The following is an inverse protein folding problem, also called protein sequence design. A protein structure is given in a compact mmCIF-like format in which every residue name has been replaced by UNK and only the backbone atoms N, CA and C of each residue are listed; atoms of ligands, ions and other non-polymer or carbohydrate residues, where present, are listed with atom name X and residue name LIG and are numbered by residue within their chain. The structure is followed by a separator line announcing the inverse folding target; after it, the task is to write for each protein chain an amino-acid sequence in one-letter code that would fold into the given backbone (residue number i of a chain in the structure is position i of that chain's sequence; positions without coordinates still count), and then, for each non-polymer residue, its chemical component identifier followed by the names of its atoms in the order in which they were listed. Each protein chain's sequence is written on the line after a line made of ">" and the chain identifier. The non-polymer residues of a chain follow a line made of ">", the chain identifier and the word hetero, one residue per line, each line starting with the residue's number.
data_IF_878274851481
#
_entry.id   IF_878274851481
#
_cell.length_a   1.000
_cell.length_b   1.000
_cell.length_c   1.000
_cell.angle_alpha   90.00
_cell.angle_beta   90.00
_cell.angle_gamma   90.00
#
_symmetry.space_group_name_H-M   'P 1'
#
loop_
_entity.id
_entity.type
_entity.pdbx_description
1 polymer ?
#
# COMPACT_ATOMS: atom_id res chain seq x y z
N UNK A 1 -37.53 45.29 -12.41
CA UNK A 1 -36.42 45.41 -10.91
C UNK A 1 -36.23 43.73 -11.36
N UNK A 2 -34.74 43.71 -11.46
CA UNK A 2 -34.11 42.60 -11.67
C UNK A 2 -33.83 41.99 -9.84
N UNK A 3 -33.73 40.93 -9.75
CA UNK A 3 -33.18 40.33 -8.74
C UNK A 3 -33.16 38.60 -9.17
N UNK A 4 -31.79 38.47 -10.10
CA UNK A 4 -30.67 37.62 -9.79
C UNK A 4 -30.74 36.52 -8.57
N UNK A 5 -31.23 35.30 -8.13
CA UNK A 5 -30.24 34.63 -7.10
C UNK A 5 -29.61 33.44 -7.90
N UNK A 6 -28.18 33.60 -8.56
CA UNK A 6 -27.55 32.55 -9.33
C UNK A 6 -26.76 32.33 -7.56
N UNK A 7 -27.14 31.37 -7.04
CA UNK A 7 -26.45 30.32 -6.02
C UNK A 7 -26.24 28.74 -6.34
N UNK A 8 -26.45 28.82 -7.45
CA UNK A 8 -26.40 27.18 -8.08
C UNK A 8 -25.19 26.65 -8.15
N UNK A 9 -24.18 27.32 -8.35
CA UNK A 9 -22.94 26.47 -9.30
C UNK A 9 -21.55 26.18 -8.25
N UNK A 10 -21.45 26.75 -7.10
CA UNK A 10 -20.84 26.49 -6.19
C UNK A 10 -20.86 24.51 -5.29
N UNK A 11 -22.27 24.51 -5.15
CA UNK A 11 -22.89 23.81 -4.33
C UNK A 11 -22.88 22.52 -5.34
N UNK A 12 -23.18 22.61 -6.40
CA UNK A 12 -22.80 21.92 -8.09
C UNK A 12 -21.48 21.34 -8.24
N UNK A 13 -20.29 22.09 -7.87
CA UNK A 13 -18.97 21.80 -7.79
C UNK A 13 -18.26 21.06 -6.86
N UNK A 14 -19.13 21.34 -5.26
CA UNK A 14 -19.05 20.66 -4.64
C UNK A 14 -18.82 19.48 -3.51
N UNK A 15 -20.62 18.57 -4.93
CA UNK A 15 -20.81 17.51 -4.52
C UNK A 15 -19.87 16.54 -5.42
N UNK A 16 -19.05 15.82 -4.45
CA UNK A 16 -18.28 14.66 -4.91
C UNK A 16 -19.11 13.73 -6.01
N UNK A 17 -18.89 13.43 -7.06
CA UNK A 17 -19.26 12.68 -8.20
C UNK A 17 -20.06 11.36 -7.70
N UNK A 18 -20.87 11.10 -7.46
CA UNK A 18 -21.46 9.70 -6.98
C UNK A 18 -21.93 9.19 -7.93
N UNK A 19 -22.32 7.56 -7.25
CA UNK A 19 -22.35 6.32 -8.41
C UNK A 19 -23.60 6.04 -8.05
N UNK A 20 -24.82 6.23 -8.75
CA UNK A 20 -26.30 6.22 -8.41
C UNK A 20 -26.65 4.50 -9.08
N UNK A 21 -25.37 3.78 -10.09
CA UNK A 21 -26.13 2.88 -10.39
C UNK A 21 -24.90 1.56 -9.76
N UNK A 22 -25.79 1.17 -8.20
CA UNK A 22 -25.57 0.02 -7.80
C UNK A 22 -26.69 -1.17 -7.99
N UNK A 23 -26.37 -2.03 -8.09
CA UNK A 23 -27.59 -2.92 -7.81
C UNK A 23 -27.79 -3.45 -6.63
N UNK A 24 -29.27 -3.55 -5.83
CA UNK A 24 -29.14 -4.40 -4.62
C UNK A 24 -28.73 -5.16 -4.32
N UNK A 25 -28.28 -4.59 -2.87
CA UNK A 25 -27.41 -6.29 -1.59
C UNK A 25 -28.16 -7.40 -1.49
N UNK A 26 -27.72 -8.47 -1.35
CA UNK A 26 -28.19 -9.73 -0.64
C UNK A 26 -29.13 -9.55 0.35
N UNK A 27 -29.14 -8.75 1.33
CA UNK A 27 -30.22 -8.74 2.43
C UNK A 27 -31.07 -7.29 2.24
N UNK A 28 -31.26 -6.94 0.70
CA UNK A 28 -32.25 -6.13 0.27
C UNK A 28 -32.15 -4.93 -0.21
N UNK A 29 -33.09 -3.93 -0.20
CA UNK A 29 -33.30 -2.68 -1.18
C UNK A 29 -32.41 -1.72 -0.04
N UNK A 30 -31.52 -1.24 -0.81
CA UNK A 30 -30.95 0.03 -0.40
C UNK A 30 -31.68 1.11 0.15
N UNK A 31 -32.27 1.37 1.49
CA UNK A 31 -32.21 2.70 1.72
C UNK A 31 -31.96 4.16 2.50
N UNK A 32 -30.69 3.90 2.24
CA UNK A 32 -29.63 4.79 2.55
C UNK A 32 -29.46 6.04 1.40
N UNK A 33 -29.48 7.42 1.54
CA UNK A 33 -29.12 8.32 0.84
C UNK A 33 -27.80 8.50 -0.07
N UNK A 34 -27.11 7.84 0.92
CA UNK A 34 -25.75 7.52 0.43
C UNK A 34 -24.94 6.08 0.43
N UNK A 35 -24.43 5.70 -0.68
CA UNK A 35 -23.61 4.66 -0.37
C UNK A 35 -22.13 5.02 -0.70
N UNK A 36 -21.13 4.02 -0.21
CA UNK A 36 -19.69 4.02 -0.53
C UNK A 36 -19.77 3.66 -1.80
N UNK A 37 -18.83 4.53 -2.93
CA UNK A 37 -18.88 3.78 -4.24
C UNK A 37 -17.50 2.66 -4.19
N UNK A 38 -18.38 1.55 -3.65
CA UNK A 38 -17.12 0.10 -3.05
C UNK A 38 -16.44 -0.02 -5.12
N UNK A 39 -15.15 -0.36 -4.95
CA UNK A 39 -14.45 -0.99 -6.07
C UNK A 39 -14.87 -2.59 -5.84
N UNK A 40 -15.19 -2.88 -5.41
CA UNK A 40 -15.23 -4.43 -5.07
C UNK A 40 -13.98 -5.59 -5.15
N UNK A 41 -12.72 -4.79 -4.45
CA UNK A 41 -11.77 -5.34 -4.39
C UNK A 41 -11.80 -6.25 -3.38
N UNK A 42 -10.96 -7.65 -3.39
CA UNK A 42 -10.43 -8.44 -2.46
C UNK A 42 -10.25 -8.03 -1.03
N UNK A 43 -11.36 -8.79 -0.31
CA UNK A 43 -11.12 -8.19 1.13
C UNK A 43 -9.82 -8.51 2.08
N UNK A 44 -8.65 -8.89 1.40
CA UNK A 44 -7.31 -9.43 1.45
C UNK A 44 -6.26 -7.76 1.38
N UNK A 45 -6.96 -7.30 0.56
CA UNK A 45 -6.04 -5.60 0.59
C UNK A 45 -6.88 -4.96 1.18
N UNK A 46 -8.39 -4.67 1.41
CA UNK A 46 -8.48 -4.07 2.67
C UNK A 46 -7.79 -4.10 3.47
N UNK A 47 -7.53 -5.38 4.39
CA UNK A 47 -6.88 -5.74 5.26
C UNK A 47 -5.66 -5.17 5.48
N UNK A 48 -4.40 -5.38 4.22
CA UNK A 48 -3.69 -4.89 3.98
C UNK A 48 -3.57 -3.26 3.92
N UNK A 49 -4.45 -2.32 3.99
CA UNK A 49 -4.37 -1.03 3.81
C UNK A 49 -5.04 -0.56 5.49
N UNK A 50 -5.73 -1.43 6.05
CA UNK A 50 -5.95 -1.38 7.73
C UNK A 50 -4.61 -1.09 8.15
N UNK A 51 -3.78 -2.53 7.67
CA UNK A 51 -2.64 -2.84 8.52
C UNK A 51 -1.70 -1.69 8.11
N UNK A 52 -1.78 -1.25 7.21
CA UNK A 52 -0.80 0.05 6.51
C UNK A 52 -1.44 1.24 7.68
N UNK A 53 -2.68 1.32 7.63
CA UNK A 53 -3.01 2.60 8.52
C UNK A 53 -2.75 2.67 9.83
N UNK A 54 -2.29 1.33 10.68
CA UNK A 54 -2.14 1.06 11.78
C UNK A 54 -0.57 1.34 12.01
N UNK A 55 0.06 0.81 11.26
CA UNK A 55 1.72 1.21 11.12
C UNK A 55 1.54 2.70 11.17
N UNK A 56 1.08 3.83 10.10
CA UNK A 56 1.43 5.12 10.07
C UNK A 56 0.96 5.87 11.82
N UNK A 57 -0.11 5.01 12.09
CA UNK A 57 -0.63 5.71 13.57
C UNK A 57 0.50 5.15 14.55
N UNK A 58 0.52 4.43 14.74
CA UNK A 58 1.55 3.56 15.79
C UNK A 58 2.90 4.00 15.61
N UNK A 59 3.62 4.58 14.53
CA UNK A 59 4.35 5.17 14.10
C UNK A 59 4.07 6.84 14.41
N UNK A 60 3.29 7.20 14.25
CA UNK A 60 3.03 9.01 15.34
C UNK A 60 3.15 8.69 16.63
N UNK A 61 2.54 7.53 16.96
CA UNK A 61 2.24 7.65 18.35
C UNK A 61 3.62 7.36 19.25
N UNK A 62 4.34 6.50 18.11
CA UNK A 62 5.76 6.36 18.97
C UNK A 62 6.62 7.57 18.62
N UNK A 63 6.63 8.04 17.90
CA UNK A 63 7.74 9.69 17.74
C UNK A 63 7.02 10.75 18.11
N UNK A 64 5.95 10.75 18.87
CA UNK A 64 5.25 11.25 19.62
C UNK A 64 5.63 11.69 20.90
N UNK A 65 6.15 10.69 21.46
CA UNK A 65 5.87 9.91 22.67
C UNK A 65 7.43 9.14 23.26
N UNK A 66 7.92 8.67 22.38
CA UNK A 66 8.91 7.70 22.66
C UNK A 66 8.73 6.61 23.52
N UNK A 67 7.73 6.08 23.48
CA UNK A 67 7.61 4.99 24.32
C UNK A 67 7.22 3.68 24.16
N UNK A 68 8.60 2.90 24.53
CA UNK A 68 8.56 1.70 24.42
C UNK A 68 6.93 0.65 23.84
N UNK A 69 5.99 0.82 24.78
CA UNK A 69 4.67 0.23 24.13
C UNK A 69 4.18 0.65 22.48
N UNK A 70 4.11 2.12 22.24
CA UNK A 70 4.18 2.43 21.03
C UNK A 70 5.22 2.27 19.88
N UNK A 71 6.02 1.57 20.29
CA UNK A 71 7.56 1.47 19.73
C UNK A 71 7.26 0.03 19.11
N UNK A 72 6.57 -0.81 20.06
CA UNK A 72 6.04 -2.02 19.52
C UNK A 72 4.78 -1.91 18.91
N UNK A 73 3.80 -0.88 18.96
CA UNK A 73 2.90 -0.95 17.73
C UNK A 73 3.39 -0.33 16.44
N UNK A 74 4.18 0.70 16.32
CA UNK A 74 4.85 1.01 15.29
C UNK A 74 5.78 -0.03 14.35
N UNK A 75 6.79 -0.87 15.21
CA UNK A 75 7.72 -1.72 14.76
C UNK A 75 6.80 -3.28 14.43
N UNK A 76 6.20 -3.93 15.24
CA UNK A 76 5.52 -5.00 15.08
C UNK A 76 4.00 -5.06 13.54
N UNK A 77 3.44 -4.07 14.18
CA UNK A 77 2.36 -3.77 12.97
C UNK A 77 2.62 -4.16 11.16
N UNK A 78 4.51 -3.43 11.39
CA UNK A 78 4.96 -3.82 9.86
C UNK A 78 4.67 -4.85 9.47
N UNK A 79 5.42 -5.84 11.17
CA UNK A 79 6.03 -7.12 11.01
C UNK A 79 4.32 -8.10 10.17
N UNK A 80 3.36 -7.42 10.81
CA UNK A 80 1.88 -8.27 10.85
C UNK A 80 1.15 -7.89 9.44
N UNK A 81 1.77 -6.98 8.77
CA UNK A 81 1.20 -6.23 7.58
C UNK A 81 1.78 -6.77 6.29
N UNK A 82 2.73 -6.78 6.65
CA UNK A 82 3.52 -8.05 5.51
C UNK A 82 3.16 -9.11 5.29
N UNK A 83 3.03 -9.75 6.44
CA UNK A 83 2.27 -11.45 6.61
C UNK A 83 1.17 -11.49 5.82
N UNK A 84 0.23 -10.60 5.98
CA UNK A 84 -1.05 -10.30 5.33
C UNK A 84 -0.91 -10.75 3.66
N UNK A 85 0.49 -9.87 3.18
CA UNK A 85 1.23 -9.91 2.27
C UNK A 85 1.41 -10.80 1.53
N UNK A 86 2.16 -11.44 2.23
CA UNK A 86 3.02 -13.02 2.24
C UNK A 86 1.84 -14.19 1.75
N UNK A 87 0.62 -13.89 3.06
CA UNK A 87 -0.61 -14.79 2.82
C UNK A 87 -0.67 -14.37 1.37
N UNK A 88 -1.75 -12.95 0.98
CA UNK A 88 -2.44 -12.78 -0.22
C UNK A 88 -1.36 -13.20 -1.31
N UNK A 89 -0.43 -13.17 -1.21
CA UNK A 89 0.29 -13.57 -3.05
C UNK A 89 0.88 -14.68 -2.68
N UNK A 90 0.76 -15.99 -1.76
CA UNK A 90 1.07 -17.17 -1.66
C UNK A 90 -0.50 -18.17 -1.62
N UNK A 91 -1.42 -17.37 -0.87
CA UNK A 91 -2.90 -18.59 -1.02
C UNK A 91 -3.29 -18.16 -2.46
N UNK A 92 -2.74 -17.44 -3.30
CA UNK A 92 -3.83 -17.26 -4.23
C UNK A 92 -3.91 -18.57 -5.44
N UNK A 93 -4.95 -19.03 -5.40
CA UNK A 93 -5.20 -19.91 -6.44
C UNK A 93 -5.07 -20.88 -5.93
N UNK A 94 -5.11 -21.03 -4.44
CA UNK A 94 -4.51 -22.85 -3.78
C UNK A 94 -5.58 -23.06 -2.90
N UNK A 95 -5.79 -24.09 -2.31
CA UNK A 95 -6.97 -24.80 -1.95
C UNK A 95 -7.21 -24.58 -0.61
N UNK A 96 -8.38 -24.73 0.28
CA UNK A 96 -8.78 -24.02 1.42
C UNK A 96 -7.62 -24.82 2.64
N UNK A 97 -7.12 -26.06 1.95
CA UNK A 97 -6.28 -26.66 2.99
C UNK A 97 -4.81 -25.96 3.13
N UNK A 98 -4.52 -25.94 2.07
CA UNK A 98 -2.83 -24.56 1.54
C UNK A 98 -3.08 -23.91 2.56
N UNK A 99 -4.26 -22.83 2.19
CA UNK A 99 -4.69 -21.84 2.47
C UNK A 99 -4.66 -21.75 4.36
N UNK A 100 -5.25 -22.57 4.63
CA UNK A 100 -5.19 -23.06 6.33
C UNK A 100 -4.10 -23.24 6.53
N UNK A 101 -2.90 -24.27 6.07
CA UNK A 101 -1.88 -24.62 6.61
C UNK A 101 -1.03 -23.40 7.00
N UNK A 102 -1.16 -22.47 5.71
CA UNK A 102 0.30 -21.28 5.49
C UNK A 102 -0.21 -20.70 6.65
N UNK A 103 -1.62 -19.96 6.74
CA UNK A 103 -2.21 -18.69 7.45
C UNK A 103 -1.86 -19.34 9.06
N UNK A 104 -1.96 -20.94 9.62
CA UNK A 104 -1.30 -21.29 10.94
C UNK A 104 0.00 -20.96 11.05
N UNK A 105 0.72 -20.97 9.51
CA UNK A 105 2.35 -21.40 9.96
C UNK A 105 2.77 -19.63 10.08
N UNK A 106 1.87 -18.76 9.32
CA UNK A 106 2.53 -17.51 9.06
C UNK A 106 1.74 -16.54 10.68
N UNK A 107 0.63 -17.34 11.43
CA UNK A 107 0.56 -16.65 13.07
C UNK A 107 1.51 -17.12 13.64
N UNK A 108 2.20 -18.63 13.94
CA UNK A 108 2.56 -19.18 14.77
C UNK A 108 4.30 -18.29 13.83
N UNK A 109 4.48 -18.26 12.82
CA UNK A 109 5.66 -16.62 12.73
C UNK A 109 5.42 -15.94 13.54
N UNK A 110 4.64 -15.19 13.19
CA UNK A 110 4.01 -13.95 13.84
C UNK A 110 4.54 -13.65 15.41
N UNK A 111 3.68 -14.79 16.30
CA UNK A 111 4.09 -15.33 17.83
C UNK A 111 5.36 -15.22 17.76
N UNK A 112 5.92 -16.35 16.80
CA UNK A 112 7.56 -15.92 17.65
C UNK A 112 8.63 -15.09 17.28
N UNK A 113 8.28 -13.99 16.09
CA UNK A 113 8.68 -12.90 15.89
C UNK A 113 8.58 -11.91 17.07
N UNK A 114 7.35 -11.78 17.45
CA UNK A 114 6.87 -10.91 18.74
C UNK A 114 7.44 -11.05 19.91
N UNK A 115 7.74 -12.26 20.06
CA UNK A 115 8.10 -12.94 21.55
C UNK A 115 9.09 -13.05 21.61
N UNK A 116 10.08 -12.84 20.22
CA UNK A 116 11.55 -12.69 20.66
C UNK A 116 11.73 -11.53 20.78
N UNK A 117 11.07 -10.64 19.57
CA UNK A 117 11.66 -9.22 19.71
C UNK A 117 11.16 -8.78 21.14
N UNK A 118 10.02 -8.90 21.68
CA UNK A 118 9.58 -8.16 23.01
C UNK A 118 11.07 -8.40 24.37
N UNK A 119 10.60 -10.05 23.43
CA UNK A 119 12.11 -10.55 25.10
C UNK A 119 13.63 -9.58 24.83
N UNK A 120 14.03 -9.58 23.16
CA UNK A 120 15.62 -9.31 23.05
C UNK A 120 15.98 -8.03 23.19
N UNK A 121 14.45 -7.14 22.83
CA UNK A 121 14.52 -5.79 22.34
C UNK A 121 15.74 -5.06 21.62
N UNK A 122 16.08 -6.14 20.44
CA UNK A 122 16.70 -6.33 19.87
C UNK A 122 16.39 -5.46 18.11
N UNK A 123 16.55 -4.20 17.58
CA UNK A 123 16.39 -3.99 16.71
C UNK A 123 16.54 -4.13 15.44
N UNK A 124 17.86 -4.57 15.27
CA UNK A 124 18.36 -5.53 13.90
C UNK A 124 17.78 -6.81 14.02
N UNK A 125 17.22 -7.44 14.76
CA UNK A 125 16.49 -8.54 14.87
C UNK A 125 15.54 -8.46 13.92
N UNK A 126 14.56 -7.34 14.45
CA UNK A 126 13.09 -6.55 13.44
C UNK A 126 13.31 -6.55 12.00
N UNK A 127 14.45 -5.53 11.87
CA UNK A 127 14.94 -5.24 10.56
C UNK A 127 15.64 -6.43 9.93
N UNK A 128 15.75 -7.62 10.30
CA UNK A 128 16.07 -8.21 9.48
C UNK A 128 15.17 -9.15 8.85
N UNK A 129 14.26 -9.65 10.12
CA UNK A 129 13.05 -9.86 9.64
C UNK A 129 12.16 -9.35 8.77
N UNK A 130 11.66 -7.81 9.08
CA UNK A 130 11.04 -7.27 8.15
C UNK A 130 11.78 -6.97 6.72
N UNK A 131 12.95 -7.17 6.27
CA UNK A 131 13.39 -7.04 4.91
C UNK A 131 13.41 -8.22 4.56
N UNK A 132 13.54 -9.46 5.49
CA UNK A 132 12.97 -11.09 4.47
C UNK A 132 12.06 -11.28 3.95
N UNK A 133 11.33 -10.47 5.01
CA UNK A 133 9.58 -10.44 4.23
C UNK A 133 9.19 -9.78 3.38
N UNK A 134 9.57 -9.17 3.17
CA UNK A 134 9.55 -7.90 2.28
C UNK A 134 10.00 -7.92 1.10
N UNK A 135 11.19 -8.48 1.25
CA UNK A 135 11.83 -9.16 0.35
C UNK A 135 11.09 -10.39 -0.41
N UNK A 136 10.67 -11.37 0.54
CA UNK A 136 10.02 -12.46 0.28
C UNK A 136 8.40 -11.96 -0.70
N UNK A 137 8.32 -11.06 -0.48
CA UNK A 137 6.58 -11.00 -1.07
C UNK A 137 7.35 -10.23 -2.03
N UNK A 138 7.87 -9.22 -2.41
CA UNK A 138 8.48 -8.94 -3.90
C UNK A 138 8.73 -9.42 -4.81
N UNK A 139 9.86 -10.03 -5.37
CA UNK A 139 10.61 -11.55 -5.47
C UNK A 139 9.01 -12.46 -5.89
N UNK A 140 8.18 -13.04 -4.51
CA UNK A 140 6.88 -13.64 -5.39
C UNK A 140 6.60 -13.03 -6.12
N UNK A 141 5.83 -11.81 -5.88
CA UNK A 141 5.16 -10.58 -7.00
C UNK A 141 5.56 -10.67 -8.13
N UNK A 142 7.00 -10.42 -7.96
CA UNK A 142 7.23 -10.29 -9.71
C UNK A 142 7.68 -11.71 -10.42
N UNK A 143 7.94 -13.02 -9.47
CA UNK A 143 7.73 -14.38 -10.13
C UNK A 143 6.19 -14.29 -10.56
N UNK A 144 5.45 -14.15 -9.99
CA UNK A 144 3.57 -14.25 -10.37
C UNK A 144 3.58 -13.35 -11.55
N UNK A 145 3.94 -12.44 -11.80
CA UNK A 145 3.95 -11.20 -12.96
C UNK A 145 4.51 -11.78 -13.88
N UNK A 146 5.49 -12.30 -13.84
CA UNK A 146 6.66 -12.65 -15.09
C UNK A 146 5.88 -13.83 -15.66
N UNK A 147 5.86 -14.92 -14.60
CA UNK A 147 5.30 -16.10 -14.66
C UNK A 147 3.81 -16.70 -14.98
N UNK A 148 3.22 -15.88 -14.29
CA UNK A 148 1.91 -16.79 -14.36
C UNK A 148 0.61 -15.83 -15.23
N UNK A 149 1.01 -14.15 -14.91
CA UNK A 149 0.36 -13.26 -15.66
C UNK A 149 0.67 -12.71 -17.18
N UNK A 150 1.91 -12.71 -17.45
CA UNK A 150 2.62 -12.49 -18.78
C UNK A 150 2.14 -13.59 -19.63
N UNK A 151 2.44 -14.90 -19.79
CA UNK A 151 1.71 -15.64 -20.94
C UNK A 151 0.63 -15.84 -20.97
N UNK A 152 -0.48 -15.64 -19.89
CA UNK A 152 -2.10 -15.59 -19.45
C UNK A 152 -2.32 -14.25 -20.30
N UNK A 153 -2.06 -13.46 -19.92
CA UNK A 153 -1.79 -11.72 -20.36
C UNK A 153 -1.84 -11.50 -21.94
N UNK A 154 -0.37 -12.35 -22.60
CA UNK A 154 -0.45 -12.41 -23.96
C UNK A 154 -1.08 -13.06 -24.78
N UNK A 155 -1.49 -14.59 -24.18
CA UNK A 155 -2.40 -15.40 -25.17
C UNK A 155 -4.06 -14.37 -25.25
N UNK A 156 -4.24 -13.75 -24.02
CA UNK A 156 -5.57 -13.06 -24.11
C UNK A 156 -5.29 -11.84 -25.45
N UNK A 157 -4.50 -10.50 -25.12
CA UNK A 157 -4.42 -9.78 -26.13
C UNK A 157 -3.04 -9.20 -25.70
N UNK A 158 -2.32 -9.53 -26.40
CA UNK A 158 -0.87 -9.31 -27.04
C UNK A 158 -0.35 -7.73 -26.66
N UNK A 159 -1.18 -6.80 -27.66
CA UNK A 159 -1.14 -5.56 -27.59
C UNK A 159 -1.04 -4.83 -26.18
N UNK A 160 -2.20 -5.11 -25.21
CA UNK A 160 -2.91 -5.12 -24.14
C UNK A 160 -1.43 -5.46 -22.95
N UNK A 161 -1.33 -6.49 -22.81
CA UNK A 161 -0.25 -7.31 -22.44
C UNK A 161 0.79 -6.46 -22.38
N UNK A 162 1.40 -5.83 -23.55
CA UNK A 162 2.30 -5.45 -23.20
C UNK A 162 2.93 -3.94 -22.59
N UNK A 163 1.30 -3.09 -22.88
CA UNK A 163 1.19 -2.26 -22.19
C UNK A 163 1.01 -2.18 -20.76
N UNK A 164 0.38 -3.29 -20.58
CA UNK A 164 0.12 -3.49 -18.71
C UNK A 164 1.21 -3.95 -17.96
N UNK A 165 1.77 -4.69 -18.87
CA UNK A 165 3.18 -5.17 -18.17
C UNK A 165 4.38 -4.41 -18.17
N UNK A 166 4.07 -3.66 -19.04
CA UNK A 166 5.56 -2.35 -19.17
C UNK A 166 4.56 -1.30 -17.61
N UNK A 167 3.59 -0.79 -17.85
CA UNK A 167 2.96 -0.20 -16.72
C UNK A 167 3.08 -0.72 -15.14
N UNK A 168 3.22 -2.07 -15.20
CA UNK A 168 3.71 -2.62 -13.85
C UNK A 168 4.70 -2.55 -13.54
N UNK A 169 5.95 -2.78 -14.40
CA UNK A 169 7.76 -2.91 -14.48
C UNK A 169 7.61 -0.82 -13.81
N UNK A 170 7.05 -0.17 -14.41
CA UNK A 170 7.43 1.23 -13.72
C UNK A 170 6.57 1.10 -12.66
N UNK A 171 5.53 0.59 -12.06
CA UNK A 171 5.05 0.60 -11.12
C UNK A 171 6.33 -0.08 -10.03
N UNK A 172 6.85 -0.88 -10.02
CA UNK A 172 8.24 -1.48 -9.59
C UNK A 172 8.89 -1.11 -9.45
N UNK A 173 9.60 -0.15 -9.97
CA UNK A 173 10.52 0.03 -10.17
C UNK A 173 10.80 1.66 -9.72
N UNK A 174 9.48 2.27 -10.03
CA UNK A 174 9.34 3.57 -8.94
C UNK A 174 9.16 3.32 -7.36
N UNK A 175 8.38 2.38 -7.26
CA UNK A 175 8.06 2.00 -5.78
C UNK A 175 9.23 1.06 -5.08
N UNK A 176 9.72 0.41 -5.52
CA UNK A 176 11.54 -0.21 -5.10
C UNK A 176 12.55 1.27 -5.25
N UNK A 177 12.53 2.16 -6.15
CA UNK A 177 13.53 2.79 -5.61
C UNK A 177 13.22 4.27 -5.25
N UNK A 178 11.74 4.52 -4.58
CA UNK A 178 11.19 5.20 -3.04
C UNK A 178 11.74 4.38 -1.90
N UNK A 179 11.50 3.63 -1.79
CA UNK A 179 11.83 2.47 -0.74
C UNK A 179 13.56 2.04 -0.19
N UNK A 180 14.10 1.93 -1.63
CA UNK A 180 15.26 1.74 -1.72
C UNK A 180 15.94 3.45 -1.30
N UNK A 181 15.67 4.58 -1.85
CA UNK A 181 16.10 5.86 -1.77
C UNK A 181 15.88 6.16 0.03
N UNK A 182 14.34 6.21 0.34
CA UNK A 182 13.94 6.08 1.69
C UNK A 182 15.58 5.66 2.61
N UNK A 183 15.70 4.03 2.12
CA UNK A 183 16.09 3.43 3.01
C UNK A 183 17.32 3.49 3.24
N UNK A 184 18.38 4.41 2.32
CA UNK A 184 19.66 4.71 2.22
C UNK A 184 19.30 6.11 2.91
N UNK A 185 18.27 7.26 3.18
CA UNK A 185 18.37 8.35 3.59
C UNK A 185 18.34 8.42 4.86
N UNK A 186 17.56 7.14 5.54
CA UNK A 186 17.34 6.58 6.84
C UNK A 186 19.27 5.87 7.55
N UNK A 187 19.34 5.30 6.89
CA UNK A 187 20.94 4.85 7.26
C UNK A 187 22.05 5.92 7.06
N UNK A 188 22.18 6.79 6.42
CA UNK A 188 22.61 7.82 6.60
C UNK A 188 22.33 8.69 7.61
N UNK A 189 21.25 8.92 7.74
CA UNK A 189 20.81 9.93 8.85
C UNK A 189 21.41 9.45 10.27
N UNK A 190 21.55 7.86 10.48
CA UNK A 190 21.57 7.21 11.80
C UNK A 190 23.44 7.32 11.42
N UNK A 191 24.25 6.92 10.58
CA UNK A 191 25.45 7.06 10.34
C UNK A 191 26.27 8.45 10.65
N UNK A 192 25.40 9.43 9.83
CA UNK A 192 26.34 10.84 10.08
C UNK A 192 25.55 11.46 10.97
N UNK A 193 24.42 10.91 12.46
CA UNK A 193 23.82 11.74 13.31
C UNK A 193 24.31 13.17 13.79
N UNK A 194 25.60 12.57 14.39
CA UNK A 194 26.24 14.13 14.90
C UNK A 194 26.11 15.11 13.70
N UNK A 195 26.72 15.39 12.53
CA UNK A 195 27.10 15.61 11.73
C UNK A 195 25.91 16.65 11.16
N UNK A 196 24.36 15.90 10.96
CA UNK A 196 23.44 16.06 10.42
C UNK A 196 22.84 16.96 11.41
N UNK A 197 22.91 16.54 12.80
CA UNK A 197 22.02 17.76 13.91
C UNK A 197 22.77 18.71 14.13
N UNK A 198 24.09 18.88 13.90
CA UNK A 198 25.10 20.81 13.99
C UNK A 198 24.43 21.26 12.69
N UNK A 199 24.79 20.57 11.35
CA UNK A 199 24.34 21.31 9.97
C UNK A 199 22.63 22.00 10.50
N UNK A 200 21.61 20.80 10.82
CA UNK A 200 20.53 21.57 11.54
C UNK A 200 20.35 22.65 12.17
N UNK A 201 20.86 22.58 13.35
CA UNK A 201 21.04 23.51 14.23
C UNK A 201 21.24 25.11 13.77
N UNK A 202 22.81 24.86 13.00
CA UNK A 202 22.94 26.05 12.00
C UNK A 202 21.99 26.09 11.04
N UNK A 203 21.47 25.64 10.09
CA UNK A 203 20.14 25.94 9.01
C UNK A 203 19.00 26.78 9.86
N UNK A 204 19.10 26.18 10.82
CA UNK A 204 17.52 26.73 11.64
C UNK A 204 16.13 26.59 10.52
N UNK A 205 15.16 27.21 11.33
CA UNK A 205 13.99 26.74 10.88
C UNK A 205 13.33 28.11 9.83
N UNK A 206 12.85 27.17 8.84
CA UNK A 206 12.36 26.09 8.44
C UNK A 206 13.34 25.05 8.00
N UNK A 207 14.06 25.23 6.97
CA UNK A 207 14.85 24.86 6.29
C UNK A 207 15.87 23.49 6.91
N UNK A 208 15.74 23.49 8.43
CA UNK A 208 16.22 22.33 8.83
C UNK A 208 15.46 21.39 9.35
N UNK A 209 13.92 21.64 8.46
CA UNK A 209 13.23 20.15 8.86
C UNK A 209 13.54 19.40 7.43
N UNK A 210 14.06 20.04 6.25
CA UNK A 210 14.47 19.40 5.22
C UNK A 210 15.58 18.17 5.33
N UNK A 211 16.54 18.62 7.20
CA UNK A 211 17.38 17.63 7.23
C UNK A 211 17.31 16.72 8.04
N UNK A 212 15.86 16.23 8.09
CA UNK A 212 15.01 15.33 9.23
C UNK A 212 15.35 14.00 8.36
N UNK A 213 16.56 13.02 8.30
CA UNK A 213 16.28 11.96 7.44
C UNK A 213 15.49 11.16 7.55
N UNK A 214 15.30 10.95 9.27
CA UNK A 214 14.35 9.70 9.59
C UNK A 214 12.58 9.88 8.84
N UNK A 215 12.25 11.68 9.14
CA UNK A 215 11.32 12.01 8.72
C UNK A 215 11.18 12.20 6.72
N UNK A 216 12.10 12.05 6.30
CA UNK A 216 11.68 11.72 5.28
C UNK A 216 12.04 9.92 4.59
N UNK A 217 12.44 9.05 5.28
CA UNK A 217 11.93 7.91 5.46
C UNK A 217 10.68 7.38 5.49
N UNK A 218 10.10 7.66 6.53
CA UNK A 218 8.79 7.48 6.68
C UNK A 218 7.80 8.17 5.84
N UNK A 219 8.16 9.22 5.02
CA UNK A 219 7.47 9.43 3.75
C UNK A 219 7.61 8.80 2.68
N UNK A 220 8.84 8.50 2.37
CA UNK A 220 8.65 7.70 1.16
C UNK A 220 8.95 6.19 1.40
N UNK A 221 8.75 5.61 2.13
CA UNK A 221 8.30 4.39 2.68
C UNK A 221 6.54 4.09 2.99
N UNK A 222 5.83 5.47 3.30
CA UNK A 222 4.58 5.70 3.54
C UNK A 222 4.00 5.71 1.85
N UNK A 223 4.58 6.03 0.82
CA UNK A 223 4.45 6.44 -0.65
C UNK A 223 4.50 5.11 -1.38
N UNK A 224 5.52 4.13 -0.70
CA UNK A 224 5.59 3.35 -1.38
C UNK A 224 4.41 2.17 -1.26
N UNK A 225 3.56 2.10 -0.09
CA UNK A 225 2.16 1.32 -0.22
C UNK A 225 1.57 1.17 -1.71
N UNK A 226 2.72 2.08 -3.12
CA UNK A 226 2.46 1.61 -4.67
C UNK A 226 2.32 0.18 -4.35
N UNK A 227 3.14 -0.58 -3.23
CA UNK A 227 3.08 -1.78 -3.25
C UNK A 227 1.76 -2.52 -3.00
N UNK A 228 1.03 -2.14 -2.04
CA UNK A 228 -0.84 -2.40 -2.51
C UNK A 228 -1.57 -2.37 -3.68
N UNK A 229 -1.42 -1.17 -4.27
CA UNK A 229 -2.38 -0.88 -5.82
C UNK A 229 -1.81 -1.82 -6.34
N UNK A 230 -0.34 -1.93 -6.83
CA UNK A 230 0.33 -3.14 -7.65
C UNK A 230 -0.26 -4.49 -7.73
N UNK A 231 -0.12 -4.54 -6.32
CA UNK A 231 -0.30 -6.21 -6.16
C UNK A 231 -2.35 -6.50 -6.01
N UNK A 232 -3.34 -5.47 -5.91
CA UNK A 232 -4.55 -5.09 -6.69
C UNK A 232 -4.28 -5.71 -7.80
N UNK A 233 -3.93 -4.71 -8.92
CA UNK A 233 -4.12 -4.91 -10.33
C UNK A 233 -3.57 -6.04 -10.84
N UNK A 234 -2.62 -6.59 -10.18
CA UNK A 234 -1.93 -7.84 -10.37
C UNK A 234 -3.22 -9.13 -10.36
N UNK A 235 -3.56 -8.63 -9.34
CA UNK A 235 -4.95 -9.54 -8.60
C UNK A 235 -5.91 -9.94 -9.77
N UNK A 236 -6.32 -8.28 -10.04
CA UNK A 236 -7.18 -8.62 -11.37
C UNK A 236 -7.02 -8.33 -12.52
N UNK A 237 -5.80 -8.67 -13.20
CA UNK A 237 -5.41 -8.96 -14.23
C UNK A 237 -5.16 -10.55 -14.21
N UNK A 238 -5.03 -11.00 -12.88
CA UNK A 238 -4.56 -12.60 -13.36
C UNK A 238 -6.38 -13.03 -13.37
N UNK A 239 -7.01 -12.66 -12.28
CA UNK A 239 -8.44 -12.90 -12.68
C UNK A 239 -9.58 -12.76 -13.92
N UNK A 240 -8.89 -12.32 -14.96
CA UNK A 240 -9.77 -12.52 -16.19
C UNK A 240 -10.54 -10.89 -16.39
N UNK A 241 -9.85 -10.20 -15.16
CA UNK A 241 -11.07 -8.65 -15.07
C UNK A 241 -10.02 -7.30 -15.43
N UNK A 242 -8.91 -7.46 -16.15
CA UNK A 242 -8.39 -6.11 -16.69
C UNK A 242 -9.68 -5.39 -17.50
N UNK A 243 -10.73 -5.92 -18.44
CA UNK A 243 -11.64 -5.02 -18.93
C UNK A 243 -12.52 -4.38 -18.11
N UNK A 244 -12.82 -4.85 -17.03
CA UNK A 244 -13.70 -4.53 -15.84
C UNK A 244 -12.95 -3.64 -15.27
N UNK A 245 -11.87 -2.91 -14.62
CA UNK A 245 -11.02 -2.12 -14.32
C UNK A 245 -10.01 -1.91 -14.49
N UNK A 246 -9.51 -0.51 -14.11
CA UNK A 246 -8.39 0.02 -14.83
C UNK A 246 -7.63 0.83 -13.50
N UNK A 247 -6.14 1.17 -13.93
CA UNK A 247 -5.41 1.47 -13.31
C UNK A 247 -5.41 3.21 -13.63
N UNK A 248 -5.51 3.54 -12.66
CA UNK A 248 -5.48 5.39 -13.49
C UNK A 248 -4.43 5.37 -12.15
N UNK A 249 -2.81 6.17 -13.31
CA UNK A 249 -1.93 6.57 -12.70
C UNK A 249 -1.35 7.98 -13.61
N UNK A 250 -2.07 9.17 -13.71
CA UNK A 250 -1.98 10.14 -14.59
C UNK A 250 0.01 10.86 -14.71
N UNK A 251 0.56 10.05 -13.87
CA UNK A 251 1.51 10.59 -13.67
C UNK A 251 2.69 9.86 -12.55
N UNK A 252 3.63 8.98 -13.51
CA UNK A 252 4.56 8.18 -12.57
C UNK A 252 4.87 8.56 -11.21
N UNK A 253 5.46 9.86 -11.31
CA UNK A 253 5.92 10.54 -10.05
C UNK A 253 5.56 11.48 -9.28
N UNK A 254 3.95 11.77 -9.43
CA UNK A 254 3.60 12.78 -9.01
C UNK A 254 1.94 12.46 -8.90
N UNK A 255 1.36 11.58 -9.08
CA UNK A 255 0.38 10.98 -9.16
C UNK A 255 -0.08 9.65 -8.34
N UNK A 256 -0.31 9.31 -7.48
CA UNK A 256 -0.91 8.00 -6.73
C UNK A 256 -1.87 7.16 -7.73
N UNK A 257 -1.45 6.13 -7.85
CA UNK A 257 -1.80 4.90 -8.62
C UNK A 257 -3.04 4.37 -7.80
N UNK A 258 -4.41 4.48 -8.53
CA UNK A 258 -5.40 3.90 -8.20
C UNK A 258 -6.12 3.15 -8.97
N UNK A 259 -6.66 1.91 -8.49
CA UNK A 259 -7.02 1.12 -9.36
C UNK A 259 -9.07 1.18 -9.23
N UNK A 260 -9.41 1.11 -10.20
CA UNK A 260 -10.72 1.70 -10.12
C UNK A 260 -11.88 0.85 -11.17
N UNK A 261 -13.31 0.33 -11.31
CA UNK A 261 -14.16 -0.20 -11.97
C UNK A 261 -13.91 0.89 -13.11
N UNK A 262 -13.95 0.45 -14.61
CA UNK A 262 -14.12 1.04 -15.53
C UNK A 262 -15.98 1.25 -15.91
N UNK A 263 -16.25 2.52 -15.65
CA UNK A 263 -17.95 2.95 -16.80
C UNK A 263 -18.00 1.94 -17.77
N UNK A 264 -19.14 0.93 -17.88
CA UNK A 264 -19.33 0.50 -19.05
C UNK A 264 -19.99 1.65 -19.75
N UNK A 265 -19.47 1.70 -21.03
CA UNK A 265 -19.59 2.42 -22.44
C UNK A 265 -20.91 2.32 -22.81
N UNK A 266 -21.68 2.99 -22.40
CA UNK A 266 -23.08 2.65 -22.47
C UNK A 266 -23.06 2.88 -24.72
#
# INVERSE_FOLDING_TARGET
>A
MNRTMAAAPLFQALRLAYNDDIPDGYWGEKTSTLNFCEEGHPRIFLIAYMGYIVVGLGSTAFHTSLKYPMQLIDELSMIYTTLFMVFATFAYSKSNRFSVFLGSGLVLLAGFITSYYHITKDPVFHQGCYAALTTTVVLRSLYVMETQLRPVLTKRNGGTASRTLNTMWIMVGTGLGVFLTGFLIWNLDNAFCSQIRRLRRHVGLPWGALLEGHAWWHLMTGLAYYYITWGIWLRRCLEGREDEYRLVWPRSLSSIPVVVKAKKSD
#
